data_IF_191166928474
#
_entry.id   IF_191166928474
#
_cell.length_a   1.000
_cell.length_b   1.000
_cell.length_c   1.000
_cell.angle_alpha   90.00
_cell.angle_beta   90.00
_cell.angle_gamma   90.00
#
_symmetry.space_group_name_H-M   'P 1'
#
loop_
_entity.id
_entity.type
_entity.pdbx_description
1 polymer ?
#
# COMPACT_ATOMS: atom_id res chain seq x y z
N UNK A 1 -41.67 -59.65 -36.02
CA UNK A 1 -40.26 -59.04 -35.51
C UNK A 1 -40.60 -57.74 -35.31
N UNK A 2 -41.29 -57.42 -33.81
CA UNK A 2 -40.60 -57.68 -32.31
C UNK A 2 -40.74 -55.53 -32.23
N UNK A 3 -41.19 -55.77 -30.89
CA UNK A 3 -41.07 -54.58 -29.70
C UNK A 3 -41.45 -52.88 -30.10
N UNK A 4 -42.14 -53.04 -29.13
CA UNK A 4 -42.61 -51.72 -28.09
C UNK A 4 -41.59 -51.28 -26.99
N UNK A 5 -41.30 -49.88 -26.64
CA UNK A 5 -41.63 -48.83 -26.15
C UNK A 5 -40.91 -47.49 -26.11
N UNK A 6 -41.49 -46.91 -25.34
CA UNK A 6 -41.11 -45.70 -24.24
C UNK A 6 -40.09 -44.39 -24.36
N UNK A 7 -41.15 -43.30 -24.21
CA UNK A 7 -40.70 -41.83 -23.56
C UNK A 7 -38.92 -41.48 -23.22
N UNK A 8 -39.04 -40.61 -23.21
CA UNK A 8 -38.05 -39.53 -22.20
C UNK A 8 -38.20 -38.00 -22.65
N UNK A 9 -38.85 -37.41 -21.31
CA UNK A 9 -38.55 -36.47 -20.99
C UNK A 9 -38.05 -35.98 -20.66
N UNK A 10 -37.86 -34.26 -20.43
CA UNK A 10 -36.72 -33.18 -19.86
C UNK A 10 -35.55 -33.48 -19.89
N UNK A 11 -35.00 -31.92 -20.65
CA UNK A 11 -33.75 -31.36 -19.78
C UNK A 11 -33.38 -30.39 -20.67
N UNK A 12 -34.42 -29.26 -19.49
CA UNK A 12 -33.63 -27.76 -20.04
C UNK A 12 -34.18 -27.16 -18.91
N UNK A 13 -32.98 -27.34 -17.90
CA UNK A 13 -33.51 -26.72 -16.34
C UNK A 13 -31.89 -26.77 -16.14
N UNK A 14 -30.99 -26.45 -16.56
CA UNK A 14 -29.53 -26.27 -16.33
C UNK A 14 -29.26 -24.55 -16.31
N UNK A 15 -29.60 -23.59 -15.99
CA UNK A 15 -29.05 -22.50 -15.95
C UNK A 15 -29.40 -21.27 -14.64
N UNK A 16 -29.59 -21.95 -13.26
CA UNK A 16 -30.05 -21.19 -12.35
C UNK A 16 -29.17 -21.95 -10.92
N UNK A 17 -27.77 -22.19 -10.97
CA UNK A 17 -27.24 -22.63 -9.42
C UNK A 17 -26.51 -20.80 -9.51
N UNK A 18 -27.51 -20.60 -8.26
CA UNK A 18 -26.55 -18.82 -7.47
C UNK A 18 -25.62 -19.14 -7.48
N UNK A 19 -24.75 -18.35 -7.85
CA UNK A 19 -22.91 -18.58 -7.64
C UNK A 19 -22.83 -18.67 -6.09
N UNK A 20 -22.65 -19.49 -6.29
CA UNK A 20 -22.26 -19.61 -4.43
C UNK A 20 -21.39 -19.09 -3.75
N UNK A 21 -21.15 -17.57 -3.49
CA UNK A 21 -20.51 -17.13 -2.93
C UNK A 21 -19.76 -17.94 -1.53
N UNK A 22 -18.55 -17.74 -1.48
CA UNK A 22 -17.62 -18.41 -1.11
C UNK A 22 -18.28 -17.31 0.66
N UNK A 23 -18.40 -18.56 1.25
CA UNK A 23 -19.05 -18.23 2.70
C UNK A 23 -17.76 -17.60 3.20
N UNK A 24 -17.87 -15.86 3.70
CA UNK A 24 -17.03 -15.30 4.27
C UNK A 24 -16.24 -15.94 5.49
N UNK A 25 -15.28 -16.02 5.75
CA UNK A 25 -14.74 -16.62 6.93
C UNK A 25 -15.02 -16.23 8.10
N UNK A 26 -15.66 -17.45 8.41
CA UNK A 26 -16.17 -16.84 10.14
C UNK A 26 -14.50 -16.45 10.97
N UNK A 27 -14.51 -15.04 10.84
CA UNK A 27 -13.26 -14.37 11.41
C UNK A 27 -13.86 -14.40 13.10
N UNK A 28 -12.86 -14.07 14.16
CA UNK A 28 -13.27 -13.61 15.58
C UNK A 28 -13.48 -12.61 15.13
N UNK A 29 -14.58 -11.79 15.97
CA UNK A 29 -15.71 -10.64 16.27
C UNK A 29 -14.44 -9.55 16.93
N UNK A 30 -13.77 -9.84 17.52
CA UNK A 30 -12.51 -9.29 18.14
C UNK A 30 -11.67 -8.61 16.92
N UNK A 31 -10.95 -9.23 16.40
CA UNK A 31 -10.30 -9.02 15.69
C UNK A 31 -10.40 -8.98 14.15
N UNK A 32 -11.87 -8.91 13.95
CA UNK A 32 -12.55 -8.17 13.27
C UNK A 32 -13.08 -6.42 13.47
N UNK A 33 -13.53 -6.43 14.26
CA UNK A 33 -13.06 -5.06 15.00
C UNK A 33 -12.05 -4.33 15.27
N UNK A 34 -10.98 -5.21 15.34
CA UNK A 34 -9.63 -4.43 15.81
C UNK A 34 -8.95 -4.26 14.08
N UNK A 35 -9.06 -4.80 13.21
CA UNK A 35 -8.87 -4.52 11.73
C UNK A 35 -9.59 -3.11 11.80
N UNK A 36 -11.19 -3.42 11.64
CA UNK A 36 -11.79 -1.91 11.00
C UNK A 36 -11.27 -0.87 11.67
N UNK A 37 -11.22 -0.91 13.10
CA UNK A 37 -10.69 0.47 13.76
C UNK A 37 -9.13 0.95 13.48
N UNK A 38 -8.16 -0.11 13.33
CA UNK A 38 -6.79 0.35 12.44
C UNK A 38 -7.16 1.02 11.17
N UNK A 39 -7.65 0.33 10.20
CA UNK A 39 -7.80 1.06 9.04
C UNK A 39 -8.63 2.16 8.74
N UNK A 40 -9.77 2.40 9.90
CA UNK A 40 -10.47 3.89 9.97
C UNK A 40 -9.43 5.31 10.72
N UNK A 41 -8.47 4.36 11.15
CA UNK A 41 -7.30 5.49 11.85
C UNK A 41 -6.75 5.85 10.55
N UNK A 42 -6.12 4.82 9.57
CA UNK A 42 -5.04 5.15 8.70
C UNK A 42 -6.46 6.37 7.61
N UNK A 43 -7.45 5.83 7.61
CA UNK A 43 -8.19 6.46 6.40
C UNK A 43 -8.28 7.94 6.88
N UNK A 44 -8.80 8.34 8.27
CA UNK A 44 -9.03 9.24 9.00
C UNK A 44 -7.35 10.00 9.20
N UNK A 45 -6.38 9.50 8.98
CA UNK A 45 -5.30 10.48 9.74
C UNK A 45 -4.46 10.60 8.54
N UNK A 46 -4.38 9.80 7.47
CA UNK A 46 -3.37 10.20 6.38
C UNK A 46 -4.54 10.24 5.27
N UNK A 47 -3.92 11.83 4.63
CA UNK A 47 -4.84 12.12 3.35
C UNK A 47 -4.27 12.05 2.37
N UNK A 48 -5.42 11.54 1.47
CA UNK A 48 -5.29 10.89 0.18
C UNK A 48 -4.86 11.67 -0.71
N UNK A 49 -4.57 13.11 -0.62
CA UNK A 49 -3.59 13.58 -1.62
C UNK A 49 -2.17 13.43 -1.64
N UNK A 50 -1.98 12.56 -0.37
CA UNK A 50 -0.17 12.74 -0.50
C UNK A 50 0.35 11.27 0.69
N UNK A 51 -0.80 10.69 1.37
CA UNK A 51 -0.41 9.63 1.71
C UNK A 51 0.69 9.69 3.06
N UNK A 52 1.03 10.89 3.67
CA UNK A 52 1.96 11.36 4.72
C UNK A 52 1.02 11.15 5.77
N UNK A 53 1.12 9.75 6.37
CA UNK A 53 0.70 9.09 7.68
C UNK A 53 1.62 9.96 8.81
N UNK A 54 0.96 10.45 10.04
CA UNK A 54 1.62 11.09 10.94
C UNK A 54 2.34 10.06 11.80
N UNK A 55 3.28 10.66 13.03
CA UNK A 55 4.29 9.40 13.46
C UNK A 55 3.40 9.01 14.75
N UNK A 56 2.63 10.26 15.34
CA UNK A 56 1.44 9.70 16.57
C UNK A 56 0.79 10.62 16.31
N UNK A 57 -0.68 10.63 16.96
CA UNK A 57 -2.15 10.71 16.96
C UNK A 57 -2.60 10.57 18.35
N UNK A 58 -3.16 11.78 19.03
CA UNK A 58 -3.93 13.17 18.18
C UNK A 58 -3.32 14.06 18.66
N UNK A 59 -1.85 14.36 18.28
CA UNK A 59 -1.38 15.33 18.40
C UNK A 59 -0.54 15.95 17.21
N UNK A 60 -1.29 17.43 17.41
CA UNK A 60 -1.25 18.31 15.83
C UNK A 60 0.26 18.50 15.47
N UNK A 61 1.46 18.44 16.13
CA UNK A 61 2.87 18.71 15.60
C UNK A 61 3.20 17.95 15.13
N UNK A 62 3.06 16.54 15.48
CA UNK A 62 3.42 15.60 14.89
C UNK A 62 3.67 15.16 13.37
N UNK A 63 5.23 15.35 13.34
CA UNK A 63 4.97 14.85 11.39
C UNK A 63 4.76 13.64 11.10
N UNK A 64 4.77 13.30 9.70
CA UNK A 64 4.42 12.21 9.26
C UNK A 64 5.59 11.48 9.03
N UNK A 65 5.50 10.07 9.29
CA UNK A 65 6.99 8.82 9.57
C UNK A 65 7.09 8.03 8.05
N UNK A 66 7.89 8.33 7.32
CA UNK A 66 8.03 7.37 6.25
C UNK A 66 7.93 6.17 6.59
N UNK A 67 8.24 5.37 8.11
CA UNK A 67 7.84 3.56 8.29
C UNK A 67 6.52 3.83 7.95
N UNK A 68 5.56 4.74 8.99
CA UNK A 68 4.12 4.80 9.04
C UNK A 68 3.60 4.83 7.61
N UNK A 69 3.98 5.62 7.02
CA UNK A 69 3.49 5.55 5.34
C UNK A 69 3.64 3.83 4.69
N UNK A 70 5.02 3.34 5.49
CA UNK A 70 5.30 1.88 4.57
C UNK A 70 3.97 1.04 5.24
N UNK A 71 3.38 1.00 6.39
CA UNK A 71 2.52 0.30 6.52
C UNK A 71 0.94 0.72 6.35
N UNK A 72 0.70 2.13 6.20
CA UNK A 72 -0.46 2.44 5.53
C UNK A 72 -0.34 1.58 4.11
N UNK A 73 0.44 1.71 3.16
CA UNK A 73 0.54 1.04 1.98
C UNK A 73 0.12 -0.55 1.52
N UNK A 74 0.21 -1.26 3.37
CA UNK A 74 0.15 -2.68 3.44
C UNK A 74 -1.85 -2.75 3.70
N UNK A 75 -1.73 -1.48 5.01
CA UNK A 75 -2.97 -1.68 5.47
C UNK A 75 -3.84 -1.64 3.78
N UNK A 76 -3.88 -0.97 3.05
CA UNK A 76 -4.73 -1.02 2.20
C UNK A 76 -5.18 -2.07 0.96
N UNK A 77 -4.28 -2.91 0.60
CA UNK A 77 -4.55 -4.06 0.21
C UNK A 77 -5.29 -4.89 0.78
N UNK A 78 -5.13 -5.04 1.95
CA UNK A 78 -5.15 -6.38 3.38
C UNK A 78 -6.89 -5.89 3.73
N UNK A 79 -7.23 -4.44 3.54
CA UNK A 79 -8.88 -4.18 3.86
C UNK A 79 -9.62 -4.30 2.29
N UNK A 80 -8.31 -4.26 1.12
CA UNK A 80 -9.55 -4.93 0.57
C UNK A 80 -9.61 -6.04 0.03
N UNK A 81 -8.99 -7.11 0.50
CA UNK A 81 -9.03 -8.48 0.23
C UNK A 81 -10.00 -8.89 1.48
N UNK A 82 -10.50 -8.15 2.68
CA UNK A 82 -11.44 -8.32 3.92
C UNK A 82 -12.57 -7.07 3.20
N UNK A 83 -12.62 -7.17 2.19
CA UNK A 83 -14.32 -6.15 2.05
C UNK A 83 -14.26 -5.01 2.49
N UNK A 84 -13.58 -4.43 2.95
CA UNK A 84 -13.31 -3.17 4.26
C UNK A 84 -13.31 -1.65 3.24
N UNK A 85 -12.91 -1.98 2.34
CA UNK A 85 -13.07 -0.32 1.68
C UNK A 85 -13.03 -1.87 -0.18
N UNK A 86 -13.31 -1.09 -1.43
CA UNK A 86 -13.13 -1.55 -2.51
C UNK A 86 -11.54 -1.77 -3.09
N UNK A 87 -11.19 -2.45 -3.51
CA UNK A 87 -9.60 -2.89 -4.39
C UNK A 87 -9.51 -1.09 -5.06
N UNK A 88 -10.27 -0.67 -5.49
CA UNK A 88 -10.48 0.69 -6.42
C UNK A 88 -10.17 1.80 -5.56
N UNK A 89 -10.60 1.78 -4.22
CA UNK A 89 -10.17 2.74 -3.22
C UNK A 89 -8.92 2.79 -2.88
N UNK A 90 -8.77 1.10 -2.48
CA UNK A 90 -6.97 0.90 -2.15
C UNK A 90 -6.28 1.55 -3.40
N UNK A 91 -6.11 1.08 -4.57
CA UNK A 91 -5.27 1.38 -5.62
C UNK A 91 -5.13 3.08 -5.71
N UNK A 92 -6.49 3.98 -5.51
CA UNK A 92 -6.45 5.05 -5.96
C UNK A 92 -5.47 5.74 -4.36
N UNK A 93 -6.18 5.23 -3.31
CA UNK A 93 -4.85 5.81 -2.50
C UNK A 93 -3.73 5.21 -2.00
N UNK A 94 -3.40 4.22 -3.06
CA UNK A 94 -1.72 3.52 -2.78
C UNK A 94 -1.12 4.61 -4.21
N UNK A 95 -1.63 4.51 -5.09
CA UNK A 95 -1.22 5.35 -6.42
C UNK A 95 -0.79 6.98 -5.77
N UNK A 96 -1.99 7.24 -5.74
CA UNK A 96 -1.54 9.00 -4.72
C UNK A 96 -0.32 9.03 -4.08
N UNK A 97 0.14 8.30 -2.83
CA UNK A 97 1.19 8.19 -1.81
C UNK A 97 1.76 7.77 -2.87
N UNK A 98 2.22 6.77 -3.91
CA UNK A 98 3.15 6.89 -4.88
C UNK A 98 3.67 7.79 -5.74
N UNK A 99 2.87 8.26 -6.41
CA UNK A 99 3.13 9.48 -6.96
C UNK A 99 3.46 10.85 -6.47
N UNK A 100 2.81 10.93 -5.37
CA UNK A 100 3.71 12.41 -4.00
C UNK A 100 5.42 11.44 -3.57
N UNK A 101 5.25 10.20 -3.21
CA UNK A 101 6.59 10.39 -3.08
C UNK A 101 7.58 10.29 -3.98
N UNK A 102 7.47 9.76 -5.08
CA UNK A 102 8.04 10.00 -6.44
C UNK A 102 8.10 11.39 -6.88
N UNK A 103 7.36 12.24 -6.57
CA UNK A 103 8.03 13.81 -7.26
C UNK A 103 8.33 14.47 -5.80
N UNK A 104 8.93 14.29 -4.68
CA UNK A 104 9.63 14.68 -3.79
C UNK A 104 10.69 15.08 -4.12
N UNK A 105 11.04 16.24 -3.58
CA UNK A 105 12.76 16.49 -4.11
C UNK A 105 13.65 15.39 -3.41
N UNK A 106 14.94 15.04 -4.14
CA UNK A 106 15.98 14.37 -4.04
C UNK A 106 16.85 15.01 -4.32
N UNK A 107 18.15 15.89 -2.97
CA UNK A 107 19.11 17.01 -3.53
C UNK A 107 20.39 16.54 -1.76
N UNK A 108 21.34 17.04 -2.25
CA UNK A 108 22.41 17.19 -1.15
C UNK A 108 22.17 17.88 -0.32
N UNK A 109 21.35 18.99 -0.44
CA UNK A 109 20.61 20.09 0.46
C UNK A 109 19.73 19.52 1.33
N UNK A 110 20.21 19.09 2.68
CA UNK A 110 19.86 18.87 3.74
C UNK A 110 18.23 19.32 4.11
N UNK A 111 17.97 20.70 3.57
CA UNK A 111 16.91 21.66 4.44
C UNK A 111 15.78 21.82 3.49
N UNK A 112 15.91 21.60 2.14
CA UNK A 112 14.93 21.32 0.87
C UNK A 112 14.69 20.26 0.21
N UNK A 113 14.76 19.24 0.69
CA UNK A 113 14.45 17.70 0.28
C UNK A 113 13.59 16.88 1.10
N UNK A 114 13.02 16.05 0.53
CA UNK A 114 12.65 14.69 1.33
C UNK A 114 13.54 13.85 1.44
N UNK A 115 14.69 13.54 0.89
CA UNK A 115 15.90 12.64 0.87
C UNK A 115 17.22 13.13 0.05
N UNK A 116 17.83 11.79 0.10
CA UNK A 116 18.73 11.94 -0.86
C UNK A 116 19.19 10.34 -1.73
N UNK A 117 19.71 10.37 -2.76
CA UNK A 117 20.50 8.85 -2.98
C UNK A 117 18.88 7.88 -3.12
N UNK A 118 17.85 8.20 -3.52
CA UNK A 118 16.47 7.99 -3.34
C UNK A 118 16.20 7.47 -1.65
N UNK A 119 17.02 7.75 -0.78
CA UNK A 119 16.91 7.05 0.54
C UNK A 119 15.74 8.14 0.65
N UNK A 120 14.94 8.33 1.91
CA UNK A 120 14.12 9.32 2.76
C UNK A 120 14.40 9.95 4.12
N UNK A 121 14.38 10.91 4.46
CA UNK A 121 14.45 11.52 5.58
C UNK A 121 13.35 10.40 6.57
N UNK A 122 13.54 10.25 7.75
CA UNK A 122 12.64 9.56 8.56
C UNK A 122 11.01 10.31 9.00
N UNK A 123 11.27 11.52 9.48
CA UNK A 123 10.10 12.58 9.59
C UNK A 123 9.82 13.69 8.23
N UNK A 124 8.91 13.58 7.89
CA UNK A 124 8.84 14.78 6.72
C UNK A 124 7.23 15.75 7.40
N UNK A 125 7.08 16.80 7.02
CA UNK A 125 6.35 18.05 7.01
C UNK A 125 5.23 17.33 6.67
N UNK A 126 3.84 17.21 7.18
CA UNK A 126 2.83 16.80 6.34
C UNK A 126 2.49 17.80 5.18
N UNK A 127 2.65 18.93 5.25
CA UNK A 127 2.15 20.05 4.11
C UNK A 127 3.08 20.22 2.87
N UNK A 128 4.53 19.38 3.00
CA UNK A 128 5.05 20.12 2.16
C UNK A 128 6.44 18.78 1.33
N UNK A 129 5.96 17.76 2.48
CA UNK A 129 6.99 16.41 2.25
C UNK A 129 8.63 16.44 2.45
N UNK A 130 8.60 17.80 3.00
CA UNK A 130 10.02 17.77 3.12
C UNK A 130 10.53 17.38 4.77
N UNK A 131 11.74 17.63 5.00
CA UNK A 131 12.92 17.00 6.07
C UNK A 131 12.16 17.75 7.00
N UNK A 132 12.11 17.06 8.04
CA UNK A 132 11.32 17.93 9.71
C UNK A 132 12.56 17.26 10.70
N UNK A 133 12.29 18.13 11.99
CA UNK A 133 13.34 17.97 13.07
C UNK A 133 14.60 17.35 13.15
N UNK A 134 15.34 18.04 11.40
CA UNK A 134 17.08 18.00 11.30
C UNK A 134 16.82 16.41 11.74
N UNK A 135 16.06 15.51 11.25
CA UNK A 135 16.10 13.65 11.37
C UNK A 135 17.04 13.23 10.27
N UNK A 136 17.73 11.95 10.85
CA UNK A 136 18.58 11.04 10.00
C UNK A 136 18.06 10.60 8.35
N UNK A 137 18.66 10.94 7.09
CA UNK A 137 18.17 10.34 6.40
C UNK A 137 18.24 8.50 6.33
N UNK A 138 16.93 8.22 6.58
CA UNK A 138 16.94 6.84 7.31
C UNK A 138 17.01 5.32 6.50
N UNK A 139 17.90 4.43 6.81
CA UNK A 139 18.24 3.14 5.93
C UNK A 139 16.95 2.32 6.43
N UNK A 140 16.80 2.16 7.77
CA UNK A 140 15.83 1.62 8.66
C UNK A 140 14.06 2.12 7.77
N UNK A 141 13.75 3.28 7.87
CA UNK A 141 12.64 3.62 7.21
C UNK A 141 12.05 4.15 6.21
N UNK A 142 13.55 4.02 5.00
CA UNK A 142 13.14 3.95 3.87
C UNK A 142 12.84 2.03 3.61
N UNK A 143 13.51 1.20 4.60
CA UNK A 143 13.57 -0.17 4.62
C UNK A 143 12.23 -0.42 4.42
N UNK A 144 11.54 0.03 5.90
CA UNK A 144 10.12 -0.06 5.71
C UNK A 144 9.25 0.39 4.86
N UNK A 145 9.29 1.88 4.58
CA UNK A 145 8.68 2.38 3.08
C UNK A 145 8.76 1.08 1.94
N UNK A 146 9.76 1.12 1.85
CA UNK A 146 10.53 0.24 0.15
C UNK A 146 9.10 -1.12 0.71
N UNK A 147 9.09 -1.60 1.71
CA UNK A 147 8.41 -3.08 1.98
C UNK A 147 7.01 -2.79 1.60
N UNK A 148 6.93 -1.62 1.80
CA UNK A 148 5.12 -1.41 1.78
C UNK A 148 4.83 -1.16 0.27
N UNK A 149 5.82 -0.41 -0.53
CA UNK A 149 5.79 0.14 -1.64
C UNK A 149 6.02 -1.20 -2.52
N UNK A 150 7.03 -2.26 -2.78
CA UNK A 150 6.97 -3.66 -3.46
C UNK A 150 5.57 -4.58 -2.47
N UNK A 151 4.93 -4.40 -1.49
CA UNK A 151 4.16 -5.22 -1.23
C UNK A 151 3.15 -5.00 -1.78
N UNK A 152 2.48 -3.68 -2.07
CA UNK A 152 1.73 -2.69 -3.08
C UNK A 152 1.99 -3.23 -4.27
N UNK A 153 2.81 -2.78 -5.23
CA UNK A 153 3.39 -3.41 -6.71
C UNK A 153 2.94 -5.14 -6.89
N UNK A 154 3.07 -6.04 -6.41
CA UNK A 154 2.45 -7.20 -5.91
C UNK A 154 1.78 -8.10 -5.89
N UNK A 155 0.55 -6.52 -5.22
CA UNK A 155 -0.36 -6.99 -4.75
C UNK A 155 -1.56 -6.43 -6.37
N UNK A 156 -1.32 -5.08 -6.42
CA UNK A 156 -2.12 -4.42 -7.54
C UNK A 156 -1.53 -4.99 -9.01
N UNK A 157 -2.15 -6.18 -9.33
CA UNK A 157 -1.84 -6.45 -11.09
C UNK A 157 -2.87 -7.23 -11.39
N UNK A 158 -3.87 -6.27 -11.14
CA UNK A 158 -5.12 -6.11 -13.02
C UNK A 158 -4.34 -5.65 -14.05
N UNK A 159 -5.03 -5.67 -15.09
CA UNK A 159 -4.48 -5.05 -16.68
C UNK A 159 -5.43 -3.53 -16.37
N UNK A 160 -5.27 -2.82 -15.00
CA UNK A 160 -5.88 -1.71 -15.77
C UNK A 160 -4.96 -0.27 -15.56
N UNK A 161 -5.26 0.92 -15.74
CA UNK A 161 -4.17 2.11 -16.31
C UNK A 161 -3.63 2.64 -14.55
N UNK A 162 -4.71 2.25 -13.12
CA UNK A 162 -3.87 2.78 -12.45
C UNK A 162 -3.04 1.50 -11.84
N UNK A 163 -3.77 0.34 -11.86
CA UNK A 163 -2.24 -0.40 -11.04
C UNK A 163 -1.34 -0.76 -12.13
N UNK A 164 -1.27 -0.68 -13.40
CA UNK A 164 0.05 -0.83 -14.41
C UNK A 164 0.78 0.56 -13.55
N UNK A 165 -0.17 1.42 -13.53
CA UNK A 165 1.16 2.69 -13.02
C UNK A 165 1.53 2.82 -11.04
N UNK A 166 0.72 2.18 -10.84
CA UNK A 166 1.46 1.29 -9.37
C UNK A 166 2.34 0.24 -9.45
N UNK A 167 2.31 -0.41 -10.17
CA UNK A 167 3.71 -1.32 -10.89
C UNK A 167 5.00 -0.39 -11.10
N UNK A 168 4.90 0.31 -11.87
CA UNK A 168 5.90 1.16 -12.46
C UNK A 168 6.23 1.95 -11.06
N UNK A 169 5.43 3.03 -10.77
CA UNK A 169 5.71 3.90 -9.62
C UNK A 169 6.73 3.26 -8.82
N UNK A 170 6.35 2.14 -8.30
CA UNK A 170 6.89 1.33 -7.37
C UNK A 170 7.97 0.77 -7.92
N UNK A 171 8.84 -0.04 -8.48
CA UNK A 171 9.63 -0.61 -9.38
C UNK A 171 11.10 0.63 -9.31
N UNK A 172 9.92 1.95 -9.58
CA UNK A 172 11.23 2.80 -10.05
C UNK A 172 11.74 3.81 -8.57
N UNK A 173 10.64 3.68 -7.67
CA UNK A 173 11.01 3.87 -6.24
C UNK A 173 12.04 2.86 -5.61
N UNK A 174 11.79 1.74 -5.98
CA UNK A 174 12.62 1.06 -5.03
C UNK A 174 13.73 0.81 -5.59
N UNK A 175 14.09 0.92 -7.02
CA UNK A 175 15.35 1.08 -7.73
C UNK A 175 16.21 2.19 -7.45
N UNK A 176 15.38 3.65 -7.53
CA UNK A 176 16.07 4.90 -6.97
C UNK A 176 16.85 4.33 -5.85
N UNK A 177 16.74 3.65 -4.93
CA UNK A 177 17.65 3.63 -3.37
C UNK A 177 19.24 3.05 -3.96
N UNK A 178 19.87 4.25 -3.39
CA UNK A 178 21.54 3.63 -3.70
C UNK A 178 21.70 3.14 -1.89
N UNK A 179 21.46 1.49 -2.03
CA UNK A 179 21.68 0.91 -0.85
C UNK A 179 23.22 0.93 -1.19
N UNK A 180 23.97 0.83 -1.90
CA UNK A 180 25.06 0.33 -2.09
C UNK A 180 26.19 1.66 -1.65
N UNK A 181 25.56 2.96 -1.90
CA UNK A 181 26.19 4.35 -1.32
C UNK A 181 25.96 4.15 -0.13
N UNK A 182 25.22 3.75 1.04
CA UNK A 182 24.82 3.62 2.41
C UNK A 182 26.02 2.64 3.09
N UNK A 183 26.79 1.82 1.86
CA UNK A 183 27.78 0.63 2.59
C UNK A 183 28.92 1.82 2.66
N UNK A 184 29.40 2.51 2.16
CA UNK A 184 30.45 3.66 2.29
C UNK A 184 31.65 2.47 1.87
N UNK A 185 31.49 1.76 0.99
CA UNK A 185 32.90 0.62 0.79
C UNK A 185 32.98 -0.51 2.15
N UNK A 186 32.18 -0.68 2.67
CA UNK A 186 32.43 -1.30 3.74
C UNK A 186 31.20 -3.04 3.91
N UNK A 187 31.66 -3.83 4.47
CA UNK A 187 30.42 -4.85 4.33
C UNK A 187 29.20 -4.03 5.43
N UNK A 188 28.33 -4.58 5.35
CA UNK A 188 27.14 -3.43 5.43
C UNK A 188 26.71 -2.35 5.53
N UNK A 189 25.68 -2.28 6.15
CA UNK A 189 25.27 -0.92 6.03
C UNK A 189 25.92 0.51 6.99
N UNK A 190 26.24 1.55 6.57
CA UNK A 190 26.73 2.50 7.72
C UNK A 190 25.50 3.32 7.97
N UNK A 191 25.20 3.55 8.99
CA UNK A 191 24.32 4.74 9.88
C UNK A 191 25.36 6.09 10.18
#
# INVERSE_FOLDING_TARGET
MTVRPTAVSLILSLLLMPAVMPAQPHWDPFLDTLQQRTLQWFLDVTPEKNGLTPDRWPTDWSPASIAAVGFALTTYPVAAERGLITREQAAERTLSTLRYFWALPQSADRTKTAGYRGLFYHFLKKDSGLREWNCELSTIDTGLLMAGVLFSQSYFDKDSRTEREIRVLADSLYRRVDWKWMTNGKQGITM
#
